data_IF_328655337915
#
_entry.id   IF_328655337915
#
_cell.length_a   1.000
_cell.length_b   1.000
_cell.length_c   1.000
_cell.angle_alpha   90.00
_cell.angle_beta   90.00
_cell.angle_gamma   90.00
#
_symmetry.space_group_name_H-M   'P 1'
#
loop_
_entity.id
_entity.type
_entity.pdbx_description
1 polymer ?
#
# COMPACT_ATOMS: atom_id res chain seq x y z
N UNK A 1 2.81 -18.71 -13.66
CA UNK A 1 2.74 -18.87 -12.43
C UNK A 1 2.17 -17.29 -12.01
N UNK A 2 0.95 -17.21 -11.23
CA UNK A 2 0.55 -16.13 -11.02
C UNK A 2 1.43 -15.45 -9.99
N UNK A 3 2.08 -14.47 -10.15
CA UNK A 3 3.02 -13.27 -8.87
C UNK A 3 2.05 -12.58 -8.28
N UNK A 4 1.14 -13.66 -7.75
CA UNK A 4 0.25 -12.54 -6.34
C UNK A 4 1.05 -12.30 -5.13
N UNK A 5 0.92 -11.07 -4.38
CA UNK A 5 1.29 -10.52 -3.24
C UNK A 5 0.21 -11.30 -2.42
N UNK A 6 0.80 -12.14 -1.35
CA UNK A 6 0.41 -12.47 -0.08
C UNK A 6 0.11 -11.87 0.92
N UNK A 7 -1.26 -11.89 1.14
CA UNK A 7 -1.61 -11.14 2.36
C UNK A 7 -0.45 -11.70 3.67
N UNK A 8 -0.25 -12.40 3.31
CA UNK A 8 0.97 -12.95 4.68
C UNK A 8 2.45 -12.02 4.71
N UNK A 9 2.79 -11.92 3.14
CA UNK A 9 3.68 -10.96 2.90
C UNK A 9 3.06 -9.24 3.33
N UNK A 10 1.81 -8.78 2.80
CA UNK A 10 1.65 -7.82 3.25
C UNK A 10 1.25 -7.66 5.19
N UNK A 11 0.53 -8.32 6.02
CA UNK A 11 0.63 -8.44 7.49
C UNK A 11 2.48 -8.24 7.85
N UNK A 12 3.10 -9.00 7.24
CA UNK A 12 4.48 -9.00 7.85
C UNK A 12 5.12 -7.62 7.32
N UNK A 13 4.79 -6.94 6.39
CA UNK A 13 5.31 -5.69 6.43
C UNK A 13 4.52 -4.52 7.24
N UNK A 14 3.44 -4.50 7.29
CA UNK A 14 2.72 -3.62 7.93
C UNK A 14 2.98 -3.88 9.20
N UNK A 15 3.68 -4.57 10.17
CA UNK A 15 4.08 -5.26 11.19
C UNK A 15 2.83 -5.34 12.02
N UNK A 16 1.60 -6.48 11.73
CA UNK A 16 0.30 -6.37 12.15
C UNK A 16 -0.38 -7.48 12.24
N UNK A 17 -1.35 -7.66 12.50
CA UNK A 17 -1.97 -9.00 12.53
C UNK A 17 -3.79 -8.58 12.18
N UNK A 18 -4.80 -9.24 11.90
CA UNK A 18 -6.14 -9.40 12.09
C UNK A 18 -6.49 -8.19 12.80
N UNK A 19 -6.38 -7.93 14.15
CA UNK A 19 -7.25 -7.10 15.46
C UNK A 19 -6.02 -5.48 15.14
N UNK A 20 -5.14 -5.80 14.28
CA UNK A 20 -4.27 -4.66 14.32
C UNK A 20 -4.83 -3.27 13.79
N UNK A 21 -5.33 -2.15 14.26
CA UNK A 21 -5.44 -0.66 14.11
C UNK A 21 -5.45 -0.57 12.61
N UNK A 22 -4.04 -0.60 12.24
CA UNK A 22 -3.37 -0.28 10.67
C UNK A 22 -4.33 -0.94 9.82
N UNK A 23 -4.66 -2.24 10.12
CA UNK A 23 -5.23 -3.24 8.76
C UNK A 23 -6.81 -3.17 8.78
N UNK A 24 -7.49 -2.98 10.02
CA UNK A 24 -8.75 -2.46 9.76
C UNK A 24 -8.83 -1.12 9.31
N UNK A 25 -8.31 0.18 9.73
CA UNK A 25 -8.37 1.22 9.27
C UNK A 25 -7.73 1.04 7.59
N UNK A 26 -6.95 0.49 7.53
CA UNK A 26 -6.84 0.36 6.25
C UNK A 26 -7.80 -0.45 5.30
N UNK A 27 -8.23 -1.35 5.41
CA UNK A 27 -9.60 -2.20 4.70
C UNK A 27 -10.89 -1.12 4.85
N UNK A 28 -11.27 -0.49 5.73
CA UNK A 28 -12.42 0.69 6.04
C UNK A 28 -11.67 1.62 4.62
N UNK A 29 -10.59 2.02 4.54
CA UNK A 29 -9.92 2.98 3.39
C UNK A 29 -10.10 2.34 1.84
N UNK A 30 -10.22 1.21 2.05
CA UNK A 30 -10.17 0.60 0.42
C UNK A 30 -11.53 0.57 0.47
N UNK A 31 -12.39 -0.14 1.73
CA UNK A 31 -13.52 -0.66 0.90
C UNK A 31 -14.63 0.60 0.51
N UNK A 32 -14.20 1.85 1.25
CA UNK A 32 -15.02 3.18 1.09
C UNK A 32 -14.60 4.13 -0.47
N UNK A 33 -13.68 3.10 -1.30
CA UNK A 33 -13.13 2.75 -2.13
C UNK A 33 -12.21 4.70 -2.54
N UNK A 34 -11.71 5.04 -1.63
CA UNK A 34 -10.94 6.08 -1.32
C UNK A 34 -9.66 6.04 -2.22
N UNK A 35 -9.01 4.63 -2.75
CA UNK A 35 -7.77 4.58 -3.40
C UNK A 35 -8.35 4.75 -4.94
N UNK A 36 -8.08 6.06 -5.61
CA UNK A 36 -8.72 6.82 -6.93
C UNK A 36 -7.60 5.86 -7.81
N UNK A 37 -6.36 5.79 -7.54
CA UNK A 37 -5.10 5.53 -8.72
C UNK A 37 -5.05 4.48 -7.97
N UNK A 38 -4.31 3.20 -8.33
CA UNK A 38 -2.99 2.35 -8.39
C UNK A 38 -2.82 1.64 -9.15
N UNK A 39 -1.28 1.87 -9.52
CA UNK A 39 -0.61 1.10 -10.49
C UNK A 39 1.02 1.56 -10.33
N UNK A 40 1.30 0.10 -11.59
CA UNK A 40 2.56 0.68 -11.54
C UNK A 40 3.58 1.58 -12.47
N UNK A 41 4.66 2.16 -12.19
CA UNK A 41 5.07 3.41 -13.09
C UNK A 41 6.12 3.06 -13.68
N UNK A 42 6.80 2.01 -13.23
CA UNK A 42 8.33 1.78 -13.49
C UNK A 42 8.66 0.46 -13.23
N UNK A 43 8.80 -0.82 -14.17
CA UNK A 43 8.80 -1.98 -13.87
C UNK A 43 10.18 -2.56 -15.00
N UNK A 44 11.24 -2.65 -14.14
CA UNK A 44 12.55 -3.72 -14.10
C UNK A 44 12.47 -5.01 -13.98
N UNK A 45 13.16 -5.92 -14.26
CA UNK A 45 13.48 -7.35 -14.34
C UNK A 45 13.28 -7.88 -12.67
N UNK A 46 14.07 -7.25 -11.75
CA UNK A 46 13.57 -7.63 -10.58
C UNK A 46 12.99 -6.42 -9.36
N UNK A 47 12.22 -5.37 -9.78
CA UNK A 47 11.91 -4.47 -9.28
C UNK A 47 10.41 -3.32 -9.55
N UNK A 48 9.40 -3.38 -9.08
CA UNK A 48 8.51 -2.89 -9.25
C UNK A 48 8.33 -1.61 -8.59
N UNK A 49 7.73 -0.53 -9.20
CA UNK A 49 7.45 1.10 -8.75
C UNK A 49 6.00 1.33 -8.69
N UNK A 50 5.47 1.43 -7.45
CA UNK A 50 3.75 1.40 -7.71
C UNK A 50 3.67 3.18 -7.40
N UNK A 51 2.66 3.42 -7.78
CA UNK A 51 2.46 4.93 -7.20
C UNK A 51 0.56 5.00 -6.81
N UNK A 52 0.11 5.25 -6.01
CA UNK A 52 -1.29 5.50 -5.63
C UNK A 52 -1.46 6.44 -5.13
N UNK A 53 -2.50 7.47 -5.40
CA UNK A 53 -3.78 8.14 -4.94
C UNK A 53 -4.66 7.97 -3.76
N UNK A 54 -5.14 8.83 -2.55
CA UNK A 54 -6.25 8.02 -1.69
C UNK A 54 -6.47 9.47 -1.46
N UNK A 55 -7.86 9.13 -1.60
CA UNK A 55 -8.67 10.65 -1.09
C UNK A 55 -8.32 10.69 0.72
N UNK A 56 -8.18 11.86 1.08
CA UNK A 56 -8.47 12.76 1.98
C UNK A 56 -9.58 12.78 2.91
N UNK A 57 -9.89 11.76 4.21
CA UNK A 57 -11.67 11.88 4.22
C UNK A 57 -11.57 12.97 5.39
N UNK A 58 -10.22 13.72 6.02
CA UNK A 58 -10.87 14.84 6.82
C UNK A 58 -10.50 16.13 6.02
N UNK A 59 -10.42 16.57 4.53
CA UNK A 59 -9.76 16.92 4.02
C UNK A 59 -10.17 17.08 2.43
N UNK A 60 -11.94 16.50 2.18
CA UNK A 60 -12.03 16.40 0.91
C UNK A 60 -11.79 17.52 -0.10
N UNK A 61 -11.51 18.68 0.13
CA UNK A 61 -10.91 19.49 -1.09
C UNK A 61 -9.79 19.35 -1.28
N UNK A 62 -8.65 18.89 -0.14
CA UNK A 62 -6.93 18.90 -0.12
C UNK A 62 -7.26 17.58 -1.50
N UNK A 63 -5.67 17.44 -1.71
CA UNK A 63 -4.91 17.31 -3.00
C UNK A 63 -4.84 15.68 -2.31
N UNK A 64 -5.48 14.38 -2.70
CA UNK A 64 -5.30 13.08 -2.27
C UNK A 64 -3.80 13.12 -1.87
N UNK A 65 -3.59 12.01 -0.49
CA UNK A 65 -2.39 11.39 -0.87
C UNK A 65 -1.64 10.45 -1.69
N UNK A 66 -0.90 10.94 -1.92
CA UNK A 66 0.26 10.29 -3.11
C UNK A 66 1.36 8.69 -1.82
N UNK A 67 0.81 7.98 -2.38
CA UNK A 67 1.43 6.55 -1.79
C UNK A 67 2.68 6.72 -2.64
N UNK A 68 3.40 6.30 -2.63
CA UNK A 68 4.80 5.58 -3.53
C UNK A 68 5.66 3.88 -3.11
N UNK A 69 5.87 3.25 -3.58
CA UNK A 69 5.76 1.62 -3.08
C UNK A 69 7.06 1.39 -4.24
N UNK A 70 7.79 0.46 -3.36
CA UNK A 70 8.85 -0.11 -4.29
C UNK A 70 8.51 -1.44 -3.69
N UNK A 71 8.86 -2.67 -4.64
CA UNK A 71 8.30 -4.10 -4.82
C UNK A 71 9.78 -5.05 -5.16
N UNK A 72 10.81 -5.28 -4.76
CA UNK A 72 11.73 -6.24 -5.36
C UNK A 72 11.14 -7.76 -5.32
N UNK A 73 11.66 -8.34 -6.39
CA UNK A 73 11.77 -9.92 -6.55
C UNK A 73 12.67 -10.39 -5.74
N UNK A 74 12.29 -11.37 -4.64
CA UNK A 74 13.26 -11.89 -4.01
C UNK A 74 13.14 -13.46 -4.10
N UNK A 75 13.58 -14.20 -4.52
CA UNK A 75 13.49 -15.56 -5.23
C UNK A 75 12.49 -16.13 -6.01
N UNK A 76 11.33 -16.43 -5.37
CA UNK A 76 10.24 -16.79 -6.43
C UNK A 76 8.96 -15.90 -6.10
N UNK A 77 9.03 -14.59 -5.31
CA UNK A 77 8.03 -13.38 -4.81
C UNK A 77 8.29 -12.32 -4.46
N UNK A 78 7.49 -11.62 -4.70
CA UNK A 78 7.39 -10.12 -4.99
C UNK A 78 7.76 -9.59 -3.37
N UNK A 79 8.90 -9.16 -2.63
CA UNK A 79 8.38 -8.58 -1.32
C UNK A 79 8.35 -6.98 -1.36
N UNK A 80 7.92 -6.51 -0.45
CA UNK A 80 7.69 -4.94 -0.02
C UNK A 80 9.11 -4.30 0.54
N UNK A 81 10.05 -3.49 -0.63
CA UNK A 81 11.59 -2.85 -0.28
C UNK A 81 10.93 -1.83 0.62
N UNK A 82 9.73 -0.97 0.02
CA UNK A 82 9.40 0.11 1.02
C UNK A 82 8.51 0.81 0.77
N UNK A 83 7.43 1.47 1.23
CA UNK A 83 6.50 2.89 1.10
C UNK A 83 6.64 3.76 1.59
N UNK A 84 5.90 4.83 0.91
CA UNK A 84 6.23 6.40 1.75
C UNK A 84 4.52 7.06 1.17
N UNK A 85 4.48 7.80 2.33
CA UNK A 85 2.89 8.21 2.09
C UNK A 85 2.71 9.61 2.44
N UNK A 86 2.28 10.53 1.50
CA UNK A 86 2.00 12.11 1.94
C UNK A 86 1.21 12.48 3.18
N UNK A 87 1.05 11.75 3.80
CA UNK A 87 -0.09 11.91 5.35
C UNK A 87 0.97 11.51 6.46
N UNK A 88 0.62 12.29 7.64
CA UNK A 88 1.81 12.85 8.95
C UNK A 88 2.21 11.35 8.83
N UNK A 89 1.78 10.05 9.14
CA UNK A 89 2.31 9.34 9.56
C UNK A 89 2.80 8.30 8.43
N UNK A 90 2.77 8.54 7.16
CA UNK A 90 3.19 7.95 5.92
C UNK A 90 4.87 7.72 5.59
N UNK A 91 5.77 8.61 6.52
CA UNK A 91 7.23 7.89 6.65
C UNK A 91 7.22 6.66 7.42
N UNK A 92 6.30 6.25 7.94
CA UNK A 92 6.79 5.30 8.81
C UNK A 92 6.98 3.69 7.76
N UNK A 93 6.05 4.17 6.63
CA UNK A 93 5.84 2.87 5.89
C UNK A 93 4.55 2.17 6.01
N UNK A 94 3.49 2.64 7.12
CA UNK A 94 2.70 1.58 7.60
C UNK A 94 1.54 2.87 8.60
N UNK A 95 1.18 3.41 7.08
CA UNK A 95 0.11 4.33 8.02
C UNK A 95 -1.75 3.39 6.83
N UNK A 96 -2.32 3.92 7.50
CA UNK A 96 -3.91 3.11 6.95
C UNK A 96 -3.78 3.64 5.38
N UNK A 97 -3.36 4.24 4.77
CA UNK A 97 -3.00 4.27 3.13
C UNK A 97 -2.04 3.46 2.53
N UNK A 98 -1.00 3.31 3.20
CA UNK A 98 -0.20 2.25 2.79
C UNK A 98 -0.67 0.95 2.70
N UNK A 99 -1.49 0.21 3.91
CA UNK A 99 -2.25 -1.17 3.94
C UNK A 99 -2.95 -0.72 3.02
N UNK A 100 -4.14 0.07 3.34
CA UNK A 100 -5.00 0.10 1.64
C UNK A 100 -4.73 -0.59 0.56
N UNK A 101 -3.55 0.56 0.05
CA UNK A 101 -2.92 0.15 -1.26
C UNK A 101 -2.69 -1.56 -1.28
N UNK A 102 -1.85 -1.61 -0.05
CA UNK A 102 -1.25 -3.14 -0.44
C UNK A 102 -2.67 -4.23 -0.05
N UNK A 103 -3.40 -3.94 0.14
CA UNK A 103 -4.47 -4.95 0.52
C UNK A 103 -5.32 -4.77 -1.35
N UNK A 104 -5.33 -3.84 -1.73
CA UNK A 104 -5.76 -3.66 -3.10
C UNK A 104 -5.02 -4.33 -4.03
N UNK A 105 -3.86 -4.66 -3.73
CA UNK A 105 -2.30 -5.49 -4.38
C UNK A 105 -2.51 -7.39 -3.83
N UNK A 106 -3.04 -7.53 -2.80
CA UNK A 106 -3.26 -8.92 -2.59
C UNK A 106 -4.38 -9.92 -2.63
#
# INVERSE_FOLDING_TARGET
MENRFSICDYLLYIKGTDNSRVVYEGEHVLNAGHIILCGVTNMEENRLTLYALCLQTSALQSAPHKIEGTLVHDDEKWVVEKFACSCKAGQSGRCKHISAVLLQCS
#
